data_IF_931093409742
#
_entry.id   IF_931093409742
#
_cell.length_a   1.000
_cell.length_b   1.000
_cell.length_c   1.000
_cell.angle_alpha   90.00
_cell.angle_beta   90.00
_cell.angle_gamma   90.00
#
_symmetry.space_group_name_H-M   'P 1'
#
loop_
_entity.id
_entity.type
_entity.pdbx_description
1 polymer ?
#
# COMPACT_ATOMS: atom_id res chain seq x y z
N UNK A 1 4.76 -1.72 2.46
CA UNK A 1 5.58 -1.08 3.40
C UNK A 1 6.39 -2.57 3.93
N UNK A 2 5.36 -3.52 3.73
CA UNK A 2 6.49 -4.97 4.70
C UNK A 2 7.68 -5.36 3.34
N UNK A 3 7.42 -5.30 1.92
CA UNK A 3 8.36 -6.10 1.27
C UNK A 3 9.92 -5.75 1.20
N UNK A 4 9.62 -4.30 1.39
CA UNK A 4 10.93 -3.19 1.34
C UNK A 4 11.74 -3.61 2.90
N UNK A 5 10.86 -3.74 3.32
CA UNK A 5 11.18 -3.93 5.24
C UNK A 5 12.39 -5.20 6.00
N UNK A 6 11.47 -6.69 4.92
CA UNK A 6 11.96 -8.10 5.73
C UNK A 6 13.35 -7.88 5.00
N UNK A 7 13.63 -7.83 4.12
CA UNK A 7 15.09 -8.31 3.66
C UNK A 7 16.08 -7.45 3.46
N UNK A 8 16.10 -5.99 3.66
CA UNK A 8 17.47 -4.98 3.57
C UNK A 8 17.45 -5.32 2.20
N UNK A 9 16.66 -5.49 0.94
CA UNK A 9 17.17 -5.08 0.10
C UNK A 9 18.31 -3.95 -0.85
N UNK A 10 18.59 -3.12 0.23
CA UNK A 10 19.64 -1.53 0.09
C UNK A 10 18.75 -1.03 -0.81
N UNK A 11 17.62 -0.74 -1.61
CA UNK A 11 16.81 -0.01 -2.26
C UNK A 11 16.16 1.18 -0.89
N UNK A 12 16.03 2.21 -1.83
CA UNK A 12 15.55 3.20 -0.99
C UNK A 12 13.43 2.99 -1.24
N UNK A 13 12.60 3.07 -0.51
CA UNK A 13 11.64 3.16 -0.57
C UNK A 13 11.13 4.10 -0.27
N UNK A 14 10.32 4.69 -1.56
CA UNK A 14 9.86 6.26 -1.88
C UNK A 14 8.15 5.87 -1.70
N UNK A 15 7.36 6.70 -1.42
CA UNK A 15 6.02 6.95 -1.09
C UNK A 15 5.81 7.97 -1.42
N UNK A 16 4.94 8.43 -2.50
CA UNK A 16 4.48 9.37 -2.94
C UNK A 16 3.40 10.10 -1.80
N UNK A 17 2.83 9.37 -0.74
CA UNK A 17 1.54 9.96 0.39
C UNK A 17 3.09 9.75 1.44
N UNK A 18 3.94 9.14 1.61
CA UNK A 18 4.53 9.57 3.14
C UNK A 18 5.59 11.32 2.31
N UNK A 19 5.86 11.00 0.98
CA UNK A 19 6.77 13.03 0.41
C UNK A 19 5.82 13.80 1.00
N UNK A 20 4.43 13.79 0.24
CA UNK A 20 3.79 14.76 0.78
C UNK A 20 3.28 14.92 1.96
N UNK A 21 3.41 14.15 3.04
CA UNK A 21 2.93 14.05 4.37
C UNK A 21 4.33 14.68 5.02
N UNK A 22 5.42 14.36 4.19
CA UNK A 22 6.86 14.92 5.05
C UNK A 22 6.74 16.33 4.66
N UNK A 23 6.49 16.65 3.57
CA UNK A 23 6.32 18.31 3.25
C UNK A 23 5.38 19.02 3.68
N UNK A 24 3.86 19.11 3.77
CA UNK A 24 2.82 19.16 4.81
C UNK A 24 3.61 19.63 6.06
N UNK A 25 4.16 18.43 6.65
CA UNK A 25 4.96 18.49 8.38
C UNK A 25 5.69 19.53 8.42
N UNK A 26 6.57 20.13 7.15
CA UNK A 26 7.60 20.68 7.22
C UNK A 26 7.19 22.38 7.46
N UNK A 27 5.83 22.68 6.77
CA UNK A 27 5.33 23.27 6.35
C UNK A 27 6.18 24.17 5.07
N UNK A 28 6.30 23.31 4.16
CA UNK A 28 7.03 24.00 2.89
C UNK A 28 5.65 25.03 2.01
N UNK A 29 6.39 25.23 1.49
CA UNK A 29 5.33 26.15 0.28
C UNK A 29 4.63 25.62 -0.62
N UNK A 30 5.17 23.88 -1.19
CA UNK A 30 5.15 22.46 -1.55
C UNK A 30 3.73 22.18 -0.72
N UNK A 31 4.14 21.53 0.48
CA UNK A 31 3.65 20.80 1.10
C UNK A 31 2.07 21.57 1.44
N UNK A 32 2.00 22.63 1.71
CA UNK A 32 0.69 23.61 1.96
C UNK A 32 -0.29 23.30 0.21
N UNK A 33 0.82 23.93 -0.73
CA UNK A 33 -0.15 23.56 -1.99
C UNK A 33 -1.07 21.94 -2.17
N UNK A 34 0.19 20.88 -1.94
CA UNK A 34 -0.43 19.72 -1.68
C UNK A 34 -1.54 18.91 -0.53
N UNK A 35 -1.41 20.07 0.18
CA UNK A 35 -2.57 19.60 1.41
C UNK A 35 -3.63 20.50 1.30
N UNK A 36 -3.58 21.51 0.36
CA UNK A 36 -5.08 22.06 0.24
C UNK A 36 -5.60 21.34 -0.85
N UNK A 37 -4.93 20.73 -1.96
CA UNK A 37 -4.96 19.86 -2.91
C UNK A 37 -6.22 18.52 -2.16
N UNK A 38 -4.90 17.89 -0.94
CA UNK A 38 -5.71 16.85 -0.69
C UNK A 38 -7.18 17.06 0.40
N UNK A 39 -6.99 18.53 0.58
CA UNK A 39 -8.51 18.72 1.77
C UNK A 39 -9.75 19.03 0.79
N UNK A 40 -9.25 19.63 -0.39
CA UNK A 40 -10.46 19.88 -1.43
C UNK A 40 -11.08 18.69 -2.14
N UNK A 41 -10.04 17.32 -2.24
CA UNK A 41 -10.41 16.36 -2.90
C UNK A 41 -9.58 16.50 -4.48
N UNK A 42 -9.27 17.39 -4.36
CA UNK A 42 -8.48 17.66 -5.88
C UNK A 42 -6.96 17.05 -5.98
N UNK A 43 -6.69 16.22 -6.84
CA UNK A 43 -5.25 15.49 -7.20
C UNK A 43 -4.72 17.04 -7.24
N UNK A 44 -3.24 16.43 -6.64
CA UNK A 44 -2.29 17.76 -6.68
C UNK A 44 -1.96 17.21 -7.95
N UNK A 45 -1.21 18.54 -9.17
CA UNK A 45 -1.01 18.35 -10.65
C UNK A 45 0.58 17.76 -10.85
N UNK A 46 0.39 17.18 -12.07
CA UNK A 46 1.26 15.68 -12.35
C UNK A 46 2.55 16.41 -12.38
N UNK A 47 2.53 17.59 -12.85
CA UNK A 47 4.17 18.64 -12.89
C UNK A 47 4.80 18.73 -11.16
N UNK A 48 3.89 18.57 -10.41
CA UNK A 48 4.25 19.11 -9.22
C UNK A 48 4.81 17.70 -8.23
N UNK A 49 4.01 16.42 -9.17
CA UNK A 49 4.65 15.04 -8.21
C UNK A 49 5.74 14.80 -8.55
N UNK A 50 5.37 14.79 -10.64
CA UNK A 50 7.08 14.39 -10.97
C UNK A 50 8.45 15.39 -10.28
N UNK A 51 7.97 16.29 -10.32
CA UNK A 51 9.05 17.33 -9.57
C UNK A 51 9.69 16.50 -7.92
N UNK A 52 8.30 16.84 -7.17
CA UNK A 52 9.09 16.29 -6.14
C UNK A 52 9.64 14.90 -6.20
N UNK A 53 9.09 13.56 -6.72
CA UNK A 53 9.73 12.48 -6.96
C UNK A 53 11.03 12.77 -7.34
N UNK A 54 11.45 13.46 -8.56
CA UNK A 54 12.64 13.63 -9.11
C UNK A 54 13.44 14.43 -7.88
N UNK A 55 13.67 15.17 -7.47
CA UNK A 55 14.18 16.18 -6.54
C UNK A 55 14.75 14.93 -5.33
N UNK A 56 13.43 14.13 -4.76
CA UNK A 56 13.66 12.89 -4.33
C UNK A 56 14.87 11.81 -4.28
N UNK A 57 14.46 11.00 -5.99
CA UNK A 57 15.75 10.22 -6.48
C UNK A 57 16.82 11.20 -7.02
N UNK A 58 17.16 12.49 -7.00
CA UNK A 58 18.54 12.73 -7.01
C UNK A 58 19.36 12.47 -5.52
N UNK A 59 18.71 12.57 -5.15
CA UNK A 59 19.64 11.79 -3.33
C UNK A 59 19.33 10.47 -3.04
N UNK A 60 19.23 9.60 -3.88
CA UNK A 60 19.31 8.12 -3.61
C UNK A 60 20.26 7.36 -4.95
N UNK A 61 21.20 6.68 -3.57
CA UNK A 61 22.25 5.84 -4.86
C UNK A 61 22.43 4.42 -4.43
N UNK A 62 21.52 4.05 -3.55
CA UNK A 62 21.23 2.83 -3.81
C UNK A 62 20.54 1.62 -4.16
N UNK A 63 19.22 2.72 -5.50
CA UNK A 63 18.36 2.06 -5.81
C UNK A 63 17.06 2.79 -5.33
N UNK A 64 16.18 2.01 -5.94
CA UNK A 64 14.84 2.79 -4.93
C UNK A 64 13.62 1.91 -5.59
N UNK A 65 12.47 2.21 -5.16
CA UNK A 65 10.97 1.32 -5.54
C UNK A 65 9.85 2.66 -5.25
N UNK A 66 9.67 2.89 -5.93
CA UNK A 66 8.65 3.61 -6.04
C UNK A 66 7.03 3.44 -6.01
N UNK A 67 6.30 3.69 -4.70
CA UNK A 67 4.92 2.85 -4.39
C UNK A 67 4.71 4.24 -4.19
N UNK A 68 3.20 3.86 -5.44
CA UNK A 68 2.42 4.84 -5.56
C UNK A 68 2.10 5.80 -6.43
N UNK A 69 3.46 5.51 -7.26
CA UNK A 69 3.74 6.83 -8.35
C UNK A 69 4.88 5.98 -9.17
N UNK A 70 4.47 6.04 -10.60
CA UNK A 70 3.44 7.16 -11.13
C UNK A 70 1.72 7.03 -11.19
N UNK A 71 0.96 7.31 -11.20
CA UNK A 71 -0.63 7.22 -11.01
C UNK A 71 -1.17 7.33 -12.18
N UNK A 72 -0.39 8.09 -13.29
CA UNK A 72 -0.90 8.46 -14.57
C UNK A 72 -0.66 8.05 -16.09
N UNK A 73 -0.68 8.16 -16.92
CA UNK A 73 0.27 7.95 -17.78
C UNK A 73 0.98 8.79 -18.41
N UNK A 74 0.20 9.95 -18.08
CA UNK A 74 1.39 11.22 -18.23
C UNK A 74 1.97 11.62 -17.03
N UNK A 75 1.93 11.48 -16.43
CA UNK A 75 2.82 10.88 -14.79
C UNK A 75 4.27 9.98 -15.06
N UNK A 76 3.40 9.28 -16.05
CA UNK A 76 4.79 8.25 -16.21
C UNK A 76 5.39 8.79 -17.52
N UNK A 77 5.18 8.95 -18.56
CA UNK A 77 5.59 9.71 -19.81
C UNK A 77 6.80 10.95 -19.36
N UNK A 78 6.03 11.57 -18.31
CA UNK A 78 7.01 12.91 -17.97
C UNK A 78 8.35 12.46 -16.90
N UNK A 79 8.06 10.97 -16.17
CA UNK A 79 9.65 10.51 -16.01
C UNK A 79 10.32 9.82 -16.62
N UNK A 80 9.84 9.44 -17.70
CA UNK A 80 10.46 8.81 -19.39
C UNK A 80 11.36 10.11 -19.87
N UNK A 81 10.80 10.59 -19.97
CA UNK A 81 11.36 12.07 -20.61
C UNK A 81 13.02 12.35 -19.58
N UNK A 82 12.87 12.02 -18.75
CA UNK A 82 14.12 12.56 -17.81
C UNK A 82 15.24 11.21 -17.81
N UNK A 83 16.69 11.92 -18.44
CA UNK A 83 17.51 11.28 -18.76
C UNK A 83 18.39 10.73 -17.31
N UNK A 84 17.73 11.07 -16.22
CA UNK A 84 18.07 10.93 -14.83
C UNK A 84 17.54 9.94 -14.42
N UNK A 85 16.53 8.89 -14.96
CA UNK A 85 15.84 8.20 -14.12
C UNK A 85 15.77 6.92 -14.84
N UNK A 86 15.88 6.27 -14.24
CA UNK A 86 15.76 4.48 -14.91
C UNK A 86 15.23 3.85 -14.04
N UNK A 87 14.42 2.84 -14.75
CA UNK A 87 13.53 1.63 -14.21
C UNK A 87 13.50 0.56 -14.95
N UNK A 88 13.85 -0.19 -14.13
CA UNK A 88 14.34 -2.03 -14.49
C UNK A 88 13.46 -2.44 -14.42
N UNK A 89 12.49 -2.31 -13.64
CA UNK A 89 10.89 -3.17 -12.94
C UNK A 89 9.66 -2.51 -13.01
N UNK A 90 8.54 -2.40 -14.08
CA UNK A 90 7.03 -1.90 -13.15
C UNK A 90 6.54 -3.55 -13.01
N UNK A 91 6.50 -3.88 -11.92
CA UNK A 91 5.10 -5.11 -11.29
C UNK A 91 3.70 -4.84 -11.27
N UNK A 92 3.13 -5.16 -11.82
CA UNK A 92 1.54 -4.97 -11.91
C UNK A 92 1.28 -5.95 -11.12
N UNK A 93 0.80 -5.33 -9.00
CA UNK A 93 0.51 -6.53 -8.51
C UNK A 93 -1.55 -7.08 -8.67
N UNK A 94 -1.43 -8.17 -8.96
CA UNK A 94 -2.82 -8.28 -9.16
C UNK A 94 -3.55 -9.23 -8.15
N UNK A 95 -4.95 -8.60 -7.38
CA UNK A 95 -5.44 -9.33 -6.70
C UNK A 95 -7.04 -9.11 -7.45
N UNK A 96 -7.81 -10.66 -7.09
CA UNK A 96 -9.18 -10.87 -7.37
C UNK A 96 -10.05 -9.51 -7.35
N UNK A 97 -11.10 -8.96 -7.34
CA UNK A 97 -11.70 -7.76 -6.87
C UNK A 97 -12.31 -8.00 -5.59
N UNK A 98 -13.25 -9.40 -5.57
CA UNK A 98 -14.30 -9.92 -4.70
C UNK A 98 -12.98 -9.65 -3.06
N UNK A 99 -11.79 -10.31 -3.21
CA UNK A 99 -10.78 -10.63 -2.46
C UNK A 99 -10.50 -9.70 -1.89
N UNK A 100 -9.73 -8.50 -3.00
CA UNK A 100 -9.16 -6.90 -2.75
C UNK A 100 -10.59 -6.84 -1.49
N UNK A 101 -11.58 -6.71 -2.25
CA UNK A 101 -12.79 -6.19 -1.53
C UNK A 101 -12.86 -6.60 -0.04
N UNK A 102 -13.01 -7.74 0.14
CA UNK A 102 -13.03 -8.53 1.47
C UNK A 102 -12.06 -8.54 2.34
N UNK A 103 -10.46 -8.19 1.73
CA UNK A 103 -9.34 -7.79 2.92
C UNK A 103 -9.51 -6.41 3.20
N UNK A 104 -9.86 -5.96 2.17
CA UNK A 104 -9.64 -4.11 2.41
C UNK A 104 -11.01 -3.94 4.33
N UNK A 105 -12.59 -4.91 3.83
CA UNK A 105 -13.33 -4.78 5.23
C UNK A 105 -12.45 -5.62 6.14
N UNK A 106 -11.76 -6.53 5.86
CA UNK A 106 -11.02 -7.18 7.04
C UNK A 106 -9.92 -6.51 7.83
N UNK A 107 -9.94 -5.02 7.26
CA UNK A 107 -8.67 -4.19 7.73
C UNK A 107 -9.06 -3.95 9.12
N UNK A 108 -7.91 -4.44 10.33
CA UNK A 108 -8.05 -3.48 11.58
C UNK A 108 -6.85 -2.80 11.86
N UNK A 109 -7.33 -2.11 12.55
CA UNK A 109 -5.58 -1.21 13.40
C UNK A 109 -6.14 -1.46 15.05
N UNK A 110 -5.10 -1.88 15.91
CA UNK A 110 -5.31 -1.23 17.30
C UNK A 110 -4.87 0.18 17.67
N UNK A 111 -6.55 -0.08 19.11
CA UNK A 111 -6.63 1.47 18.95
C UNK A 111 -5.49 2.35 19.40
N UNK A 112 -4.14 1.80 20.37
CA UNK A 112 -3.48 2.31 21.21
C UNK A 112 -2.12 2.74 20.10
N UNK A 113 -1.74 1.63 19.42
CA UNK A 113 -1.06 2.20 18.21
C UNK A 113 -0.77 2.08 16.62
N UNK A 114 -2.03 1.91 16.44
CA UNK A 114 -2.23 1.81 15.11
C UNK A 114 -1.98 0.18 14.33
N UNK A 115 -1.43 -0.68 14.70
CA UNK A 115 -0.45 -1.90 14.41
C UNK A 115 -1.72 -2.41 13.28
N UNK A 116 -1.26 -2.68 12.35
CA UNK A 116 -2.38 -3.35 11.13
C UNK A 116 -2.44 -5.02 11.28
N UNK A 117 -3.92 -5.30 11.76
CA UNK A 117 -4.22 -6.67 11.07
C UNK A 117 -5.33 -6.63 10.61
N UNK A 118 -5.74 -8.05 10.19
CA UNK A 118 -6.47 -8.88 8.90
C UNK A 118 -7.57 -9.35 9.89
N UNK A 119 -9.12 -9.60 9.59
CA UNK A 119 -9.72 -10.59 10.55
C UNK A 119 -10.67 -11.39 9.57
N UNK A 120 -10.14 -11.37 8.04
CA UNK A 120 -10.94 -12.08 7.23
C UNK A 120 -10.05 -13.39 6.68
N UNK A 121 -10.58 -14.15 6.47
CA UNK A 121 -9.97 -15.04 5.84
C UNK A 121 -10.66 -15.33 4.89
N UNK A 122 -9.60 -15.60 3.11
CA UNK A 122 -10.10 -16.35 2.05
C UNK A 122 -9.68 -17.47 1.63
N UNK A 123 -9.96 -18.23 1.44
CA UNK A 123 -9.85 -19.79 1.77
C UNK A 123 -10.20 -20.52 0.37
N UNK A 124 -10.77 -19.88 -0.84
CA UNK A 124 -12.01 -20.60 -1.86
C UNK A 124 -11.12 -20.30 -3.13
N UNK A 125 -11.62 -20.26 -4.44
CA UNK A 125 -11.19 -20.22 -5.89
C UNK A 125 -9.42 -20.06 -6.01
N UNK A 126 -9.05 -20.95 -5.32
CA UNK A 126 -7.30 -21.34 -5.42
C UNK A 126 -6.85 -20.34 -4.71
N UNK A 127 -7.10 -19.41 -3.54
CA UNK A 127 -6.46 -18.29 -2.72
C UNK A 127 -6.06 -19.56 -1.49
N UNK A 128 -4.96 -19.31 -0.62
CA UNK A 128 -4.53 -19.45 0.92
C UNK A 128 -4.55 -18.25 1.31
N UNK A 129 -5.55 -17.21 2.16
CA UNK A 129 -4.95 -15.89 2.97
C UNK A 129 -5.55 -16.05 3.74
N UNK A 130 -5.05 -16.93 5.00
CA UNK A 130 -5.41 -16.75 6.32
C UNK A 130 -5.87 -15.21 6.58
N UNK A 131 -6.21 -15.20 7.49
CA UNK A 131 -6.72 -13.82 8.45
C UNK A 131 -5.37 -13.32 9.25
N UNK A 132 -4.92 -12.04 9.45
CA UNK A 132 -3.79 -11.50 9.76
C UNK A 132 -4.06 -11.31 11.42
N UNK A 133 -4.04 -12.29 12.23
CA UNK A 133 -5.08 -12.13 13.46
C UNK A 133 -3.87 -11.98 14.53
N UNK A 134 -3.71 -10.78 15.56
CA UNK A 134 -2.50 -10.48 16.53
C UNK A 134 -2.49 -11.98 17.26
N UNK A 135 -1.41 -12.15 17.84
CA UNK A 135 -0.96 -13.45 18.64
C UNK A 135 -1.81 -13.87 19.59
N UNK A 136 -2.26 -15.29 20.32
CA UNK A 136 -2.95 -15.51 21.16
C UNK A 136 -1.97 -15.26 22.61
N UNK A 137 -2.70 -14.94 23.96
CA UNK A 137 -2.26 -15.25 25.25
C UNK A 137 -1.67 -16.21 25.50
N UNK A 138 -2.67 -17.12 25.94
CA UNK A 138 -3.07 -18.71 26.11
C UNK A 138 -3.60 -19.20 24.64
N UNK A 139 -3.13 -20.28 24.41
CA UNK A 139 -3.17 -21.25 23.41
C UNK A 139 -4.22 -22.57 23.97
N UNK A 140 -4.59 -22.16 24.92
CA UNK A 140 -5.87 -23.56 25.28
C UNK A 140 -6.99 -22.76 25.50
N UNK A 141 -7.21 -21.45 25.54
CA UNK A 141 -8.29 -21.01 25.92
C UNK A 141 -8.46 -19.92 24.11
N UNK A 142 -9.93 -20.05 24.34
CA UNK A 142 -11.34 -19.42 23.49
C UNK A 142 -10.43 -17.96 23.23
N UNK A 143 -10.11 -17.05 22.26
CA UNK A 143 -9.91 -15.74 21.74
C UNK A 143 -11.34 -15.49 20.86
N UNK A 144 -12.38 -14.93 21.71
CA UNK A 144 -13.88 -15.25 20.92
C UNK A 144 -13.27 -13.08 20.13
N UNK A 145 -13.56 -12.81 18.94
CA UNK A 145 -13.56 -11.37 18.71
C UNK A 145 -15.20 -10.94 19.30
N UNK A 146 -15.25 -10.38 19.71
CA UNK A 146 -16.60 -9.40 20.15
C UNK A 146 -16.53 -7.73 19.42
N UNK A 147 -17.73 -7.93 19.54
CA UNK A 147 -18.31 -6.38 18.72
C UNK A 147 -18.91 -5.54 20.46
N UNK A 148 -18.30 -4.63 20.73
CA UNK A 148 -18.58 -3.91 21.59
C UNK A 148 -18.93 -2.01 21.34
N UNK A 149 -19.67 -1.26 21.44
CA UNK A 149 -20.13 -0.09 21.48
C UNK A 149 -19.01 0.60 22.31
N UNK A 150 -18.13 1.65 22.11
CA UNK A 150 -17.82 2.88 22.20
C UNK A 150 -18.40 3.84 22.93
N UNK A 151 -18.14 4.49 24.04
CA UNK A 151 -18.98 5.93 24.14
C UNK A 151 -18.98 6.62 23.10
N UNK A 152 -20.07 7.06 22.66
CA UNK A 152 -20.21 7.74 20.88
C UNK A 152 -20.69 6.92 19.58
N UNK A 153 -20.72 6.31 20.28
CA UNK A 153 -21.62 4.69 19.43
C UNK A 153 -20.76 3.76 18.61
N UNK A 154 -19.22 4.28 18.33
CA UNK A 154 -18.72 3.45 17.38
C UNK A 154 -18.37 2.08 17.88
N UNK A 155 -18.46 1.04 16.41
CA UNK A 155 -18.39 -0.44 16.78
C UNK A 155 -16.98 -1.08 16.87
N UNK A 156 -16.76 -1.27 18.16
CA UNK A 156 -15.22 -1.88 17.76
C UNK A 156 -15.16 -3.61 17.97
N UNK A 157 -14.04 -3.98 17.26
CA UNK A 157 -14.05 -5.43 17.95
C UNK A 157 -12.98 -5.81 19.06
N UNK A 158 -13.23 -6.13 19.70
CA UNK A 158 -12.88 -5.96 21.30
C UNK A 158 -12.03 -8.17 21.16
N UNK A 159 -10.91 -8.60 21.27
CA UNK A 159 -10.41 -9.84 20.89
C UNK A 159 -9.90 -9.90 22.09
N UNK A 160 -10.74 -10.75 23.30
CA UNK A 160 -10.08 -11.10 24.49
C UNK A 160 -8.76 -12.44 24.35
N UNK A 161 -8.00 -12.55 25.02
CA UNK A 161 -6.82 -13.73 24.95
C UNK A 161 -6.17 -13.36 23.63
N UNK A 162 -5.96 -11.95 23.10
CA UNK A 162 -4.89 -12.04 22.06
C UNK A 162 -4.15 -10.40 22.57
N UNK A 163 -3.09 -10.34 22.48
CA UNK A 163 -2.74 -8.65 22.42
C UNK A 163 -1.79 -8.48 20.91
N UNK A 164 -1.22 -6.91 21.45
CA UNK A 164 -0.80 -6.19 19.96
C UNK A 164 0.68 -7.06 19.93
N UNK A 165 1.14 -7.11 19.03
CA UNK A 165 1.84 -7.55 18.27
C UNK A 165 3.01 -6.57 18.83
N UNK A 166 2.71 -5.48 18.73
CA UNK A 166 3.82 -4.22 18.32
C UNK A 166 4.00 -3.53 19.80
N UNK A 167 2.57 -3.36 20.62
CA UNK A 167 2.81 -2.65 21.62
C UNK A 167 2.17 -2.98 23.00
N UNK A 168 2.27 -4.47 22.29
CA UNK A 168 1.59 -5.49 23.66
C UNK A 168 -0.06 -5.22 24.69
N UNK A 169 -0.52 -4.64 24.09
CA UNK A 169 -1.74 -3.80 24.32
C UNK A 169 -2.86 -5.07 25.01
N UNK A 170 -3.54 -4.91 26.04
CA UNK A 170 -4.68 -5.98 26.66
C UNK A 170 -5.58 -5.51 27.68
N UNK A 171 -7.14 -5.31 27.42
CA UNK A 171 -7.69 -6.39 26.22
C UNK A 171 -6.86 -5.53 25.10
N UNK A 172 -7.04 -6.46 24.28
CA UNK A 172 -6.82 -5.64 22.58
C UNK A 172 -8.13 -4.99 21.97
N UNK A 173 -8.11 -3.92 21.87
CA UNK A 173 -9.20 -2.96 20.84
C UNK A 173 -8.83 -3.19 19.78
N UNK A 174 -9.53 -3.88 18.63
CA UNK A 174 -9.63 -3.23 17.31
C UNK A 174 -10.43 -2.20 16.66
N UNK A 175 -10.10 -1.16 15.95
CA UNK A 175 -10.50 -0.19 14.77
C UNK A 175 -10.72 -0.16 13.70
N UNK A 176 -12.10 -0.12 12.76
CA UNK A 176 -11.47 0.17 11.93
C UNK A 176 -11.48 1.37 11.06
N UNK A 177 -10.55 1.80 9.64
CA UNK A 177 -10.54 2.76 9.82
C UNK A 177 -12.14 3.45 9.18
N UNK A 178 -12.41 4.96 9.24
CA UNK A 178 -13.49 5.71 8.98
C UNK A 178 -13.91 5.06 7.15
N UNK A 179 -13.03 5.58 6.37
CA UNK A 179 -12.94 5.15 5.22
C UNK A 179 -13.04 3.84 4.52
N UNK A 180 -13.25 2.35 5.56
CA UNK A 180 -13.70 1.31 5.32
C UNK A 180 -14.69 0.98 5.10
N UNK A 181 -15.64 1.48 4.44
CA UNK A 181 -17.03 1.50 4.38
C UNK A 181 -16.91 0.63 2.75
N UNK A 182 -17.69 -0.62 2.65
CA UNK A 182 -17.99 -1.17 1.45
C UNK A 182 -18.00 -0.43 0.22
N UNK A 183 -18.92 0.96 0.17
CA UNK A 183 -18.99 1.77 -0.49
C UNK A 183 -17.73 2.41 -1.26
N UNK A 184 -17.09 2.96 -0.06
CA UNK A 184 -15.56 3.68 -0.36
C UNK A 184 -14.95 2.49 -0.90
N UNK A 185 -14.87 1.50 -0.49
CA UNK A 185 -13.76 0.26 -0.88
C UNK A 185 -14.42 0.13 -2.33
N UNK A 186 -15.35 -0.12 -2.90
CA UNK A 186 -15.76 -0.56 -3.95
C UNK A 186 -15.40 0.62 -5.01
N UNK A 187 -15.93 1.88 -4.84
CA UNK A 187 -15.89 3.36 -5.54
C UNK A 187 -14.19 3.43 -5.97
N UNK A 188 -13.50 3.04 -4.70
CA UNK A 188 -12.19 3.49 -5.07
C UNK A 188 -11.06 1.91 -5.82
N UNK A 189 -11.86 0.88 -6.00
CA UNK A 189 -11.27 0.06 -6.51
C UNK A 189 -11.45 0.48 -8.23
N UNK A 190 -12.69 0.66 -8.32
CA UNK A 190 -13.59 1.38 -9.73
C UNK A 190 -12.46 2.41 -10.34
N UNK A 191 -12.58 3.17 -9.46
CA UNK A 191 -11.54 4.25 -9.86
C UNK A 191 -9.92 3.72 -10.41
N UNK A 192 -9.51 3.18 -9.43
CA UNK A 192 -8.31 2.28 -9.75
C UNK A 192 -8.16 1.80 -10.92
N UNK A 193 -9.17 0.86 -11.27
CA UNK A 193 -8.85 0.34 -12.39
C UNK A 193 -9.44 1.02 -13.78
N UNK A 194 -10.43 2.46 -13.89
CA UNK A 194 -10.17 3.07 -15.03
C UNK A 194 -9.09 4.00 -14.94
N UNK A 195 -8.38 4.71 -14.12
CA UNK A 195 -7.47 5.35 -13.99
C UNK A 195 -5.83 4.56 -14.48
N UNK A 196 -5.94 3.32 -14.01
CA UNK A 196 -4.29 2.25 -14.10
C UNK A 196 -4.51 1.83 -15.63
N UNK A 197 -5.74 1.58 -16.39
CA UNK A 197 -5.56 0.70 -17.75
C UNK A 197 -4.50 1.83 -18.29
N UNK A 198 -4.54 2.91 -18.77
CA UNK A 198 -4.15 3.63 -19.43
C UNK A 198 -2.53 3.58 -18.95
N UNK A 199 -2.37 3.53 -17.61
CA UNK A 199 -0.63 3.55 -17.12
C UNK A 199 -0.01 2.02 -17.49
N UNK A 200 -0.40 1.66 -17.40
CA UNK A 200 -0.50 -0.30 -17.26
C UNK A 200 -0.45 -0.35 -19.02
N UNK A 201 -1.05 -0.27 -19.74
CA UNK A 201 -1.18 0.20 -21.31
C UNK A 201 0.93 0.67 -21.56
N UNK A 202 0.77 1.93 -21.39
CA UNK A 202 2.14 2.80 -21.30
C UNK A 202 3.28 1.68 -20.60
N UNK A 203 3.19 1.29 -20.10
CA UNK A 203 4.36 0.30 -19.48
C UNK A 203 4.35 -1.30 -20.17
N UNK A 204 3.43 -1.44 -20.38
CA UNK A 204 3.40 -3.19 -21.19
C UNK A 204 3.40 -2.47 -22.77
N UNK A 205 3.46 -1.29 -23.21
CA UNK A 205 3.82 -0.78 -24.73
C UNK A 205 5.25 -0.60 -24.89
N UNK A 206 6.54 -0.67 -23.97
CA UNK A 206 7.41 -0.76 -24.00
C UNK A 206 8.53 -0.22 -23.35
N UNK A 207 9.79 0.17 -23.61
CA UNK A 207 10.38 0.71 -22.67
C UNK A 207 10.32 2.55 -21.97
N UNK A 208 9.95 3.01 -23.37
CA UNK A 208 9.28 4.14 -23.85
C UNK A 208 10.18 5.17 -22.96
N UNK A 209 11.42 5.20 -23.05
CA UNK A 209 12.38 5.79 -22.45
C UNK A 209 13.37 5.47 -21.39
N UNK A 210 12.55 4.36 -21.09
CA UNK A 210 13.57 3.37 -20.01
C UNK A 210 14.15 2.32 -20.69
N UNK A 211 15.11 2.14 -20.40
CA UNK A 211 16.04 1.12 -20.82
C UNK A 211 16.03 -0.24 -20.37
N UNK A 212 16.02 -1.42 -21.39
CA UNK A 212 15.68 -2.47 -20.56
C UNK A 212 14.96 -2.69 -19.60
N UNK A 213 13.48 -1.72 -19.35
CA UNK A 213 12.38 -2.19 -18.53
C UNK A 213 11.86 -3.27 -18.83
N UNK A 214 11.73 -4.23 -17.65
CA UNK A 214 11.04 -5.36 -17.89
C UNK A 214 9.43 -4.46 -16.78
N UNK A 215 8.40 -5.51 -18.06
CA UNK A 215 7.03 -5.70 -17.07
C UNK A 215 6.64 -7.16 -16.86
N UNK A 216 6.05 -7.24 -15.15
CA UNK A 216 5.52 -8.55 -14.93
C UNK A 216 4.59 -8.39 -14.55
N UNK A 217 3.09 -9.28 -14.66
CA UNK A 217 2.19 -8.86 -13.88
C UNK A 217 2.09 -10.33 -12.62
N UNK A 218 2.11 -9.57 -11.22
CA UNK A 218 2.16 -10.56 -10.34
C UNK A 218 0.90 -11.02 -9.59
N UNK A 219 0.30 -12.15 -9.66
CA UNK A 219 -1.10 -12.66 -8.94
C UNK A 219 -0.84 -13.23 -7.17
N UNK A 220 -1.40 -12.45 -6.68
CA UNK A 220 -1.34 -12.81 -5.47
C UNK A 220 -2.46 -13.87 -5.40
N UNK A 221 -2.18 -15.13 -4.26
CA UNK A 221 -2.94 -16.27 -4.12
C UNK A 221 -2.31 -16.00 -2.74
N UNK A 222 -1.03 -16.18 -1.86
CA UNK A 222 -1.27 -16.76 -0.54
C UNK A 222 -1.55 -15.96 0.32
N UNK A 223 -1.20 -14.32 -0.20
CA UNK A 223 -1.05 -13.16 0.75
C UNK A 223 0.75 -12.91 1.12
N UNK A 224 0.65 -13.15 2.37
CA UNK A 224 2.05 -12.35 2.83
C UNK A 224 3.33 -13.66 2.41
N UNK A 225 2.71 -14.97 2.27
CA UNK A 225 3.43 -16.16 1.58
C UNK A 225 3.98 -16.01 0.30
N UNK A 226 3.25 -15.01 -0.35
CA UNK A 226 3.78 -14.85 -1.82
C UNK A 226 4.76 -13.68 -1.62
N UNK A 227 5.12 -13.28 -0.89
CA UNK A 227 6.18 -11.94 -0.52
C UNK A 227 7.97 -12.38 -1.40
N UNK A 228 8.07 -13.60 -0.98
CA UNK A 228 9.57 -14.47 -1.60
C UNK A 228 9.86 -14.17 -2.79
N UNK A 229 8.55 -14.65 -3.49
CA UNK A 229 8.26 -14.47 -4.83
C UNK A 229 8.48 -13.64 -5.82
N UNK A 230 7.72 -12.03 -4.63
CA UNK A 230 7.47 -11.10 -5.64
C UNK A 230 8.61 -10.07 -5.09
N UNK A 231 9.96 -10.33 -3.98
CA UNK A 231 11.11 -10.63 -4.16
C UNK A 231 11.99 -10.72 -4.84
N UNK A 232 11.82 -11.87 -4.98
CA UNK A 232 12.92 -12.47 -6.53
C UNK A 232 12.71 -11.93 -7.19
N UNK A 233 11.72 -11.19 -8.17
CA UNK A 233 11.19 -10.80 -9.11
C UNK A 233 12.25 -9.87 -9.21
N UNK A 234 12.13 -8.57 -7.77
CA UNK A 234 12.99 -7.49 -7.67
C UNK A 234 14.59 -8.10 -7.88
N UNK A 235 14.88 -8.85 -7.10
CA UNK A 235 15.94 -8.95 -7.18
C UNK A 235 16.56 -9.31 -8.85
N UNK A 236 16.25 -10.25 -9.41
CA UNK A 236 15.92 -10.49 -10.78
C UNK A 236 16.48 -9.67 -11.69
N UNK A 237 15.79 -8.64 -11.28
CA UNK A 237 15.87 -7.33 -12.08
C UNK A 237 16.64 -5.98 -11.84
N UNK A 238 17.22 -6.25 -10.41
CA UNK A 238 18.56 -5.48 -10.32
C UNK A 238 20.03 -5.97 -11.41
N UNK A 239 20.75 -4.63 -11.75
CA UNK A 239 22.03 -4.53 -12.30
C UNK A 239 22.80 -5.27 -12.15
#
# INVERSE_FOLDING_TARGET
QGLVRQENLGLAHLSTGDLVRAEARAGTALGEQLAAASRSGALAPDNVMVDMVRNKLAHVDSGYILDGFPRTAAQAAMLAAQDTTSVNLVVNIRLDQEVAVAKALGRRACESCGASYNVTDVMHGGFDMPAILPPVVDASAPAPLRKEAQPGGAEVDVIENRRCSACGAQPLVLTRRADDTPETVKRRFEVHMEVEAPLLEFFRGGAHGFADLQYRDFVVKRGLKDTPQLQQLIVDALP
#
